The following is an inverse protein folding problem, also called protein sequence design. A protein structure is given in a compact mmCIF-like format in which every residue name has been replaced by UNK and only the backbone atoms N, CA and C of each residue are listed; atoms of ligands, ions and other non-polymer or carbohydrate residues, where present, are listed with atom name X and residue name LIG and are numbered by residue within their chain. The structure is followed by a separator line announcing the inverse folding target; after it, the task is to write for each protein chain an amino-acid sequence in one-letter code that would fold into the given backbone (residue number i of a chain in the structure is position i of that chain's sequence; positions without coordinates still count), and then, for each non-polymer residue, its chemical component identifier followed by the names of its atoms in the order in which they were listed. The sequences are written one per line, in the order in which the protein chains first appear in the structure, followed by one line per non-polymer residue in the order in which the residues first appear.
data_IF_101092340816
#
_entry.id   IF_101092340816
#
_cell.length_a   1.000
_cell.length_b   1.000
_cell.length_c   1.000
_cell.angle_alpha   90.00
_cell.angle_beta   90.00
_cell.angle_gamma   90.00
#
_symmetry.space_group_name_H-M   'P 1'
#
loop_
_entity.id
_entity.type
_entity.pdbx_description
1 polymer ?
#
# COMPACT_ATOMS: atom_id res chain seq x y z
N UNK A 1 -30.75 -30.93 48.64
CA UNK A 1 -30.63 -29.55 49.38
C UNK A 1 -29.42 -28.83 48.83
N UNK A 2 -29.80 -27.50 48.27
CA UNK A 2 -28.86 -26.13 48.55
C UNK A 2 -28.01 -26.12 47.18
N UNK A 3 -28.12 -25.00 46.67
CA UNK A 3 -27.68 -23.90 45.19
C UNK A 3 -26.16 -23.15 45.66
N UNK A 4 -25.03 -23.23 45.02
CA UNK A 4 -24.36 -21.51 45.19
C UNK A 4 -23.96 -21.69 43.84
N UNK A 5 -24.16 -20.29 43.18
CA UNK A 5 -23.93 -19.71 41.83
C UNK A 5 -22.53 -18.65 42.42
N UNK A 6 -22.33 -17.82 40.96
CA UNK A 6 -21.08 -17.27 40.51
C UNK A 6 -19.56 -17.51 40.34
N UNK A 7 -19.52 -17.43 39.24
CA UNK A 7 -19.08 -16.57 38.30
C UNK A 7 -18.52 -14.74 38.63
N UNK A 8 -17.39 -14.45 37.85
CA UNK A 8 -16.41 -13.19 38.27
C UNK A 8 -14.99 -13.91 39.15
N UNK A 9 -14.39 -14.03 38.37
CA UNK A 9 -13.39 -13.07 37.85
C UNK A 9 -12.19 -13.45 37.38
N UNK A 10 -11.84 -12.93 35.97
CA UNK A 10 -10.44 -12.57 35.30
C UNK A 10 -9.08 -13.54 35.16
N UNK A 11 -8.69 -14.07 34.05
CA UNK A 11 -7.57 -13.14 33.05
C UNK A 11 -6.45 -12.94 33.68
N UNK A 12 -5.47 -13.23 32.21
CA UNK A 12 -4.02 -13.36 32.32
C UNK A 12 -3.36 -14.67 32.26
N UNK A 13 -2.75 -15.30 31.96
CA UNK A 13 -1.65 -15.55 31.37
C UNK A 13 -1.01 -16.68 30.31
N UNK A 14 -1.41 -16.32 28.91
CA UNK A 14 -0.50 -16.44 27.99
C UNK A 14 0.50 -17.25 28.18
N UNK A 15 1.01 -18.01 26.87
CA UNK A 15 1.86 -18.57 26.08
C UNK A 15 2.14 -19.82 26.95
N UNK A 16 1.61 -20.76 25.81
CA UNK A 16 2.21 -22.37 25.72
C UNK A 16 1.55 -23.31 24.67
N UNK A 17 0.91 -22.77 23.84
CA UNK A 17 0.50 -23.45 22.66
C UNK A 17 1.50 -23.40 21.16
N UNK A 18 2.62 -23.78 21.70
CA UNK A 18 3.92 -23.68 20.82
C UNK A 18 4.59 -25.31 20.39
N UNK A 19 3.57 -25.86 20.45
CA UNK A 19 3.89 -27.44 19.70
C UNK A 19 2.87 -27.96 18.71
N UNK A 20 2.96 -27.49 17.75
CA UNK A 20 2.71 -28.14 16.57
C UNK A 20 3.63 -28.54 15.80
N UNK A 21 3.89 -30.08 16.20
CA UNK A 21 4.81 -30.71 15.63
C UNK A 21 4.64 -32.26 16.02
N UNK A 22 3.72 -32.82 15.09
CA UNK A 22 3.45 -34.29 14.95
C UNK A 22 2.58 -34.40 14.08
N UNK A 23 2.95 -33.99 12.61
CA UNK A 23 2.42 -34.38 11.65
C UNK A 23 3.36 -33.63 10.71
N UNK A 24 4.45 -34.25 10.02
CA UNK A 24 5.21 -33.36 9.03
C UNK A 24 4.61 -33.44 7.64
N UNK A 25 3.32 -32.43 7.38
CA UNK A 25 3.56 -32.22 6.14
C UNK A 25 3.67 -30.60 6.07
N UNK A 26 5.06 -30.60 5.38
CA UNK A 26 5.28 -29.49 5.03
C UNK A 26 3.69 -28.66 3.68
N UNK A 27 3.99 -27.20 4.40
CA UNK A 27 2.92 -26.57 3.89
C UNK A 27 3.38 -26.75 2.44
N UNK A 28 2.35 -27.43 1.66
CA UNK A 28 2.77 -27.50 -0.34
C UNK A 28 4.11 -26.07 -0.30
N UNK A 29 4.71 -26.80 -1.46
CA UNK A 29 5.73 -26.15 -2.00
C UNK A 29 5.30 -25.11 -2.84
N UNK A 30 4.94 -23.96 -2.43
CA UNK A 30 4.00 -23.39 -3.63
C UNK A 30 5.11 -22.60 -4.38
N UNK A 31 5.67 -23.23 -5.80
CA UNK A 31 6.41 -23.06 -6.37
C UNK A 31 5.94 -21.46 -7.26
N UNK A 32 5.84 -20.31 -6.77
CA UNK A 32 5.47 -19.25 -7.19
C UNK A 32 6.61 -18.32 -8.04
N UNK A 33 5.64 -17.93 -9.07
CA UNK A 33 6.59 -17.62 -10.26
C UNK A 33 6.19 -15.91 -10.44
N UNK A 34 6.88 -14.94 -10.88
CA UNK A 34 6.24 -13.88 -10.71
C UNK A 34 5.76 -13.61 -12.59
N UNK A 35 4.71 -13.38 -12.62
CA UNK A 35 3.91 -12.92 -14.00
C UNK A 35 3.78 -11.39 -14.15
N UNK A 36 4.13 -11.08 -15.29
CA UNK A 36 3.73 -9.52 -15.26
C UNK A 36 1.99 -9.44 -16.32
N UNK A 37 1.84 -8.71 -15.77
CA UNK A 37 0.48 -8.23 -15.58
C UNK A 37 -0.28 -7.19 -16.82
N UNK A 38 0.31 -6.32 -16.55
CA UNK A 38 0.29 -5.12 -17.43
C UNK A 38 1.53 -4.28 -17.30
N UNK A 39 1.83 -3.52 -18.69
CA UNK A 39 2.99 -2.31 -18.57
C UNK A 39 1.94 -0.84 -18.63
N UNK A 40 2.38 -0.27 -17.34
CA UNK A 40 2.08 1.33 -17.67
C UNK A 40 2.98 1.94 -18.24
N UNK A 41 2.71 2.47 -19.45
CA UNK A 41 3.50 2.81 -20.48
C UNK A 41 3.82 4.67 -20.13
N UNK A 42 3.15 5.01 -19.41
CA UNK A 42 2.92 6.67 -19.34
C UNK A 42 2.52 7.01 -17.69
N UNK A 43 3.15 8.20 -17.67
CA UNK A 43 3.00 8.85 -16.40
C UNK A 43 1.76 8.93 -15.83
N UNK A 44 1.19 9.66 -16.34
CA UNK A 44 -0.08 9.56 -16.12
C UNK A 44 -1.04 8.18 -15.76
N UNK A 45 -1.37 6.88 -16.32
CA UNK A 45 -1.49 6.14 -16.18
C UNK A 45 -1.01 5.34 -15.22
N UNK A 46 0.37 5.52 -14.46
CA UNK A 46 0.55 5.12 -13.37
C UNK A 46 0.21 5.45 -12.16
N UNK A 47 0.15 7.60 -12.55
CA UNK A 47 -0.45 7.97 -11.55
C UNK A 47 -1.93 7.78 -11.09
N UNK A 48 -2.96 7.20 -12.14
CA UNK A 48 -3.58 7.02 -12.04
C UNK A 48 -4.40 5.28 -11.38
N UNK A 49 -3.24 4.72 -11.82
CA UNK A 49 -3.39 2.96 -11.17
C UNK A 49 -2.80 2.79 -9.63
N UNK A 50 -2.01 3.92 -9.03
CA UNK A 50 -1.47 4.02 -7.60
C UNK A 50 -2.21 4.73 -6.89
N UNK A 51 -3.14 5.69 -7.49
CA UNK A 51 -4.69 6.81 -6.98
C UNK A 51 -5.65 5.30 -6.66
N UNK A 52 -5.57 4.60 -7.84
CA UNK A 52 -6.70 3.51 -7.31
C UNK A 52 -6.67 2.38 -6.63
N UNK A 53 -5.40 1.92 -6.58
CA UNK A 53 -4.63 1.16 -6.10
C UNK A 53 -5.38 1.42 -4.49
N UNK A 54 -4.87 2.60 -4.28
CA UNK A 54 -4.91 3.37 -2.68
C UNK A 54 -6.23 3.60 -2.50
N UNK A 55 -7.07 3.88 -3.64
CA UNK A 55 -8.64 3.87 -2.95
C UNK A 55 -9.56 2.88 -2.79
N UNK A 56 -9.14 1.68 -3.68
CA UNK A 56 -9.44 0.45 -3.43
C UNK A 56 -9.19 -0.33 -2.26
N UNK A 57 -7.87 -0.16 -1.65
CA UNK A 57 -6.96 -0.83 -0.23
C UNK A 57 -8.18 0.21 0.56
N UNK A 58 -8.23 1.49 0.58
CA UNK A 58 -8.86 2.51 1.80
C UNK A 58 -10.60 1.80 1.45
N UNK A 59 -11.38 1.05 0.88
CA UNK A 59 -12.52 1.05 0.88
C UNK A 59 -12.52 -0.62 1.45
N UNK A 60 -11.43 -0.73 1.34
CA UNK A 60 -11.36 -2.56 1.61
C UNK A 60 -11.36 -2.56 3.20
N UNK A 61 -10.30 -1.70 3.86
CA UNK A 61 -9.90 -1.52 5.35
C UNK A 61 -11.19 -0.71 5.98
N UNK A 62 -12.41 -0.08 5.26
CA UNK A 62 -13.54 0.53 5.65
C UNK A 62 -14.55 -0.52 5.87
N UNK A 63 -14.61 -1.28 4.80
CA UNK A 63 -15.33 -2.79 4.85
C UNK A 63 -14.85 -3.36 5.96
N UNK A 64 -13.78 -4.09 6.79
CA UNK A 64 -12.80 -4.70 7.89
C UNK A 64 -13.64 -3.87 8.85
N UNK A 65 -13.46 -2.54 9.21
CA UNK A 65 -13.98 -1.61 10.16
C UNK A 65 -15.53 -1.99 10.43
N UNK A 66 -16.23 -1.38 9.53
CA UNK A 66 -17.82 -1.90 9.23
C UNK A 66 -18.49 -2.90 9.83
N UNK A 67 -17.81 -3.99 9.38
CA UNK A 67 -17.66 -5.67 9.99
C UNK A 67 -17.35 -5.67 11.35
N UNK A 68 -16.45 -5.04 11.95
CA UNK A 68 -15.83 -5.37 13.10
C UNK A 68 -16.97 -4.80 14.10
N UNK A 69 -17.61 -3.53 13.47
CA UNK A 69 -18.10 -2.70 14.19
C UNK A 69 -20.07 -3.27 14.40
N UNK A 70 -20.19 -3.79 13.11
CA UNK A 70 -21.59 -4.88 13.07
C UNK A 70 -21.57 -5.82 14.31
N UNK A 71 -20.49 -6.82 14.34
CA UNK A 71 -20.27 -7.95 15.33
C UNK A 71 -20.69 -7.63 16.81
N UNK A 72 -19.98 -6.03 17.32
CA UNK A 72 -20.26 -5.76 18.09
C UNK A 72 -21.63 -4.87 18.67
N UNK A 73 -22.55 -4.82 17.62
CA UNK A 73 -23.74 -4.09 17.99
C UNK A 73 -25.15 -5.12 18.34
N UNK A 74 -25.70 -4.47 19.39
CA UNK A 74 -26.57 -4.78 19.70
C UNK A 74 -27.59 -4.28 19.21
N UNK A 75 -27.71 -3.69 19.01
CA UNK A 75 -29.14 -2.81 18.21
C UNK A 75 -29.57 -2.87 17.23
N UNK A 76 -30.75 -3.46 16.95
CA UNK A 76 -30.73 -3.79 15.51
C UNK A 76 -31.13 -2.80 14.43
N UNK A 77 -31.75 -1.39 15.02
CA UNK A 77 -31.68 -0.57 13.59
C UNK A 77 -30.25 0.20 13.35
N UNK A 78 -29.12 -0.15 14.15
CA UNK A 78 -27.51 0.62 13.67
C UNK A 78 -27.48 -1.05 13.04
N UNK A 79 -27.84 -2.03 13.40
CA UNK A 79 -26.92 -3.02 12.88
C UNK A 79 -27.11 -3.14 11.19
N UNK A 80 -28.80 -2.63 11.14
CA UNK A 80 -29.41 -2.48 9.65
C UNK A 80 -29.00 -1.70 9.08
N UNK A 81 -28.72 -0.67 9.56
CA UNK A 81 -27.67 0.90 8.91
C UNK A 81 -26.62 0.50 8.29
N UNK A 82 -25.96 0.04 9.21
CA UNK A 82 -24.34 -0.88 8.90
C UNK A 82 -24.31 -1.44 8.16
N UNK A 83 -25.49 -2.77 8.16
CA UNK A 83 -25.73 -3.79 6.92
C UNK A 83 -26.00 -2.87 5.47
N UNK A 84 -26.43 -1.69 5.65
CA UNK A 84 -26.82 -1.29 4.59
C UNK A 84 -25.56 -0.68 3.70
N UNK A 85 -24.86 -0.29 4.75
CA UNK A 85 -23.16 0.66 3.84
C UNK A 85 -22.26 -0.67 3.99
N UNK A 86 -22.13 -1.30 4.58
CA UNK A 86 -21.61 -2.54 3.90
C UNK A 86 -21.50 -3.03 2.09
N UNK A 87 -23.26 -3.41 2.46
CA UNK A 87 -23.78 -3.86 1.36
C UNK A 87 -23.13 -2.94 0.26
N UNK A 88 -23.59 -1.53 0.32
CA UNK A 88 -23.42 -0.44 -0.49
C UNK A 88 -21.30 -0.44 -0.77
N UNK A 89 -21.05 -0.49 0.07
CA UNK A 89 -19.48 -0.37 0.10
C UNK A 89 -19.04 -1.65 -0.77
N UNK A 90 -20.00 -2.43 -0.30
CA UNK A 90 -19.32 -3.90 -1.31
C UNK A 90 -19.15 -3.94 -2.74
N UNK A 91 -20.59 -3.39 -3.17
CA UNK A 91 -20.83 -3.51 -4.55
C UNK A 91 -19.50 -2.34 -4.97
N UNK A 92 -19.88 -0.95 -4.49
CA UNK A 92 -18.47 -0.52 -5.35
C UNK A 92 -16.84 -1.04 -5.30
N UNK A 93 -16.70 -1.98 -4.54
CA UNK A 93 -15.69 -2.49 -4.32
C UNK A 93 -15.29 -3.21 -5.50
N UNK A 94 -16.56 -4.00 -5.66
CA UNK A 94 -16.53 -5.23 -6.68
C UNK A 94 -16.31 -4.49 -8.57
N UNK A 95 -17.40 -3.20 -8.38
CA UNK A 95 -17.65 -2.67 -9.22
C UNK A 95 -15.95 -2.13 -9.70
N UNK A 96 -15.14 -1.91 -8.63
CA UNK A 96 -14.00 -0.70 -8.81
C UNK A 96 -12.85 -2.09 -8.77
N UNK A 97 -12.82 -3.14 -8.69
CA UNK A 97 -12.33 -4.02 -8.95
C UNK A 97 -12.36 -4.78 -10.06
N UNK A 98 -13.71 -4.26 -10.59
CA UNK A 98 -14.23 -4.95 -11.95
C UNK A 98 -13.01 -4.38 -13.04
N UNK A 99 -13.47 -3.06 -12.51
CA UNK A 99 -12.92 -2.38 -13.89
C UNK A 99 -11.00 -2.14 -13.29
N UNK A 100 -10.44 -1.85 -12.54
CA UNK A 100 -8.75 -2.54 -12.60
C UNK A 100 -8.15 -3.76 -12.48
N UNK A 101 -9.24 -4.61 -13.07
CA UNK A 101 -9.13 -5.60 -13.68
C UNK A 101 -9.04 -5.89 -15.05
N UNK A 102 -10.37 -5.40 -15.87
CA UNK A 102 -10.00 -5.08 -16.89
C UNK A 102 -9.05 -3.99 -17.31
N UNK A 103 -8.76 -2.87 -16.87
CA UNK A 103 -7.76 -1.71 -17.41
C UNK A 103 -6.14 -2.74 -16.92
N UNK A 104 -5.89 -3.13 -16.28
CA UNK A 104 -4.92 -3.41 -15.62
C UNK A 104 -4.73 -5.02 -15.04
N UNK A 105 -5.46 -5.37 -15.46
CA UNK A 105 -4.98 -7.23 -14.79
C UNK A 105 -5.32 -7.04 -12.82
N UNK A 106 -5.53 -6.27 -12.62
CA UNK A 106 -4.87 -5.77 -11.15
C UNK A 106 -6.57 -6.90 -10.54
N UNK A 107 -6.33 -7.44 -9.41
CA UNK A 107 -7.56 -7.85 -8.37
C UNK A 107 -7.25 -8.15 -7.18
N UNK A 108 -8.22 -7.64 -6.44
CA UNK A 108 -7.98 -7.47 -4.62
C UNK A 108 -7.78 -9.04 -3.99
N UNK A 109 -7.58 -9.82 -4.80
CA UNK A 109 -7.42 -11.37 -4.32
C UNK A 109 -6.16 -12.00 -4.21
N UNK A 110 -4.87 -11.12 -5.06
CA UNK A 110 -3.85 -11.53 -5.16
C UNK A 110 -3.14 -10.71 -4.37
N UNK A 111 -1.49 -10.81 -4.24
CA UNK A 111 -0.73 -10.08 -4.09
C UNK A 111 0.22 -9.80 -5.10
N UNK A 112 0.51 -8.48 -4.86
CA UNK A 112 1.46 -8.03 -6.28
C UNK A 112 2.86 -7.25 -6.11
N UNK A 113 3.35 -7.05 -6.47
CA UNK A 113 4.76 -5.99 -6.35
C UNK A 113 4.67 -5.61 -7.58
N UNK A 114 5.13 -4.06 -7.41
CA UNK A 114 4.97 -3.53 -8.09
C UNK A 114 6.58 -2.91 -8.82
N UNK A 115 6.99 -3.31 -10.11
CA UNK A 115 8.46 -3.25 -10.69
C UNK A 115 8.04 -1.23 -11.67
N UNK A 116 9.08 -0.74 -11.14
CA UNK A 116 9.52 0.39 -12.27
C UNK A 116 10.89 0.40 -13.03
N UNK A 117 9.61 0.25 -13.91
CA UNK A 117 10.77 -0.32 -15.80
C UNK A 117 11.14 1.43 -15.79
N UNK A 118 10.31 2.71 -15.87
CA UNK A 118 11.34 4.07 -16.20
C UNK A 118 10.65 5.20 -15.11
N UNK A 119 11.62 5.79 -15.03
CA UNK A 119 11.15 6.65 -13.75
C UNK A 119 12.40 7.81 -14.36
N UNK A 120 11.75 9.45 -14.10
CA UNK A 120 12.28 10.93 -14.80
C UNK A 120 11.97 11.02 -13.47
N UNK A 121 12.97 11.72 -13.47
CA UNK A 121 13.79 13.20 -11.92
C UNK A 121 13.89 14.25 -12.97
N UNK A 122 12.60 15.77 -12.50
CA UNK A 122 12.87 16.70 -12.99
C UNK A 122 13.58 17.76 -12.16
N UNK A 123 14.37 18.91 -12.79
CA UNK A 123 14.57 19.82 -12.24
C UNK A 123 14.44 21.04 -12.52
N UNK A 124 14.11 22.12 -11.80
CA UNK A 124 13.44 23.83 -12.33
C UNK A 124 15.00 24.55 -12.74
N UNK A 125 15.14 24.80 -13.73
CA UNK A 125 16.05 25.12 -14.70
C UNK A 125 15.69 26.57 -14.98
N UNK A 126 16.82 27.68 -15.50
CA UNK A 126 16.07 28.98 -16.35
C UNK A 126 16.78 28.24 -17.65
N UNK A 127 16.14 29.36 -18.57
CA UNK A 127 16.39 28.83 -20.00
C UNK A 127 17.96 29.07 -20.07
N UNK A 128 18.52 29.66 -20.18
CA UNK A 128 19.72 29.95 -20.29
C UNK A 128 20.75 28.17 -19.83
N UNK A 129 20.39 28.26 -18.91
CA UNK A 129 20.92 26.34 -18.14
C UNK A 129 19.98 25.17 -18.80
N UNK A 130 18.65 25.27 -18.93
CA UNK A 130 18.37 24.27 -20.12
C UNK A 130 19.14 24.14 -21.62
N UNK A 131 19.56 25.12 -22.10
CA UNK A 131 20.23 25.20 -23.28
C UNK A 131 21.57 24.79 -23.12
N UNK A 132 22.35 25.05 -21.91
CA UNK A 132 24.34 24.75 -21.73
C UNK A 132 23.59 23.02 -21.29
N UNK A 133 22.68 22.62 -20.42
CA UNK A 133 22.14 21.14 -20.26
C UNK A 133 22.11 20.34 -21.31
N UNK A 134 21.20 20.33 -22.48
CA UNK A 134 21.20 19.97 -23.74
C UNK A 134 22.24 20.28 -24.54
N UNK A 135 22.90 21.10 -25.03
CA UNK A 135 23.95 20.98 -25.55
C UNK A 135 25.02 19.85 -25.10
N UNK A 136 25.12 19.84 -23.56
CA UNK A 136 26.33 19.20 -22.96
C UNK A 136 25.63 17.39 -22.91
N UNK A 137 24.43 17.15 -22.64
CA UNK A 137 24.02 15.98 -22.78
C UNK A 137 23.89 15.03 -24.40
N UNK A 138 24.47 16.04 -25.56
CA UNK A 138 24.31 15.42 -26.83
C UNK A 138 26.09 15.14 -27.05
N UNK A 139 26.92 15.65 -26.39
CA UNK A 139 28.36 15.48 -26.28
C UNK A 139 28.72 14.15 -25.43
N UNK A 140 28.32 13.38 -24.46
CA UNK A 140 28.52 12.28 -24.38
C UNK A 140 29.00 12.37 -22.95
N UNK A 141 29.99 13.48 -22.87
CA UNK A 141 31.13 13.79 -21.64
C UNK A 141 30.29 13.62 -20.18
N UNK A 142 31.13 12.52 -19.60
CA UNK A 142 30.55 12.70 -17.83
C UNK A 142 30.79 13.68 -17.52
N UNK A 143 30.10 14.12 -16.42
CA UNK A 143 29.85 15.60 -15.06
C UNK A 143 30.98 15.62 -14.59
N UNK A 144 32.16 15.95 -15.09
CA UNK A 144 33.33 16.35 -13.80
C UNK A 144 32.14 17.25 -12.63
N UNK A 145 32.79 17.01 -11.75
CA UNK A 145 32.07 17.40 -10.33
C UNK A 145 32.74 19.29 -10.48
N UNK A 146 31.80 19.66 -10.66
CA UNK A 146 31.76 21.13 -10.72
C UNK A 146 31.70 21.44 -8.76
N UNK A 147 32.66 21.86 -8.76
CA UNK A 147 33.00 21.96 -6.83
C UNK A 147 31.91 22.92 -6.55
N UNK A 148 31.14 22.25 -5.78
CA UNK A 148 29.96 23.24 -4.82
C UNK A 148 30.70 24.43 -4.66
N UNK A 149 30.14 25.94 -5.18
CA UNK A 149 30.06 27.10 -4.61
C UNK A 149 29.51 26.91 -3.47
N UNK A 150 30.47 27.39 -2.37
CA UNK A 150 30.29 27.78 -1.03
C UNK A 150 29.12 28.45 -0.11
N UNK A 151 28.23 28.92 -0.95
CA UNK A 151 27.27 29.64 -0.84
C UNK A 151 26.14 28.90 -0.63
N UNK A 152 26.08 27.42 0.01
CA UNK A 152 24.59 26.74 0.18
C UNK A 152 24.58 26.46 1.47
N UNK A 153 23.14 26.44 1.95
CA UNK A 153 22.72 25.97 3.43
C UNK A 153 23.52 24.68 4.32
N UNK A 154 24.39 24.03 3.74
CA UNK A 154 25.49 23.53 4.19
C UNK A 154 26.72 24.57 5.25
N UNK A 155 26.69 25.72 4.84
CA UNK A 155 27.45 26.51 5.38
C UNK A 155 26.70 27.07 6.83
N UNK A 156 25.63 27.02 6.95
CA UNK A 156 25.07 26.69 8.18
C UNK A 156 24.73 26.16 9.42
N UNK A 157 25.23 24.77 9.30
CA UNK A 157 25.92 24.03 10.07
C UNK A 157 27.37 23.68 10.66
N UNK A 158 27.79 24.56 10.63
CA UNK A 158 29.40 24.63 10.17
C UNK A 158 29.49 25.68 12.10
N UNK A 159 28.66 24.96 12.67
CA UNK A 159 28.99 25.93 14.06
C UNK A 159 30.07 25.78 14.43
N UNK A 160 31.61 27.13 15.13
CA UNK A 160 32.45 26.45 15.64
C UNK A 160 32.62 25.61 16.90
N UNK A 161 33.38 24.92 16.87
CA UNK A 161 34.39 24.80 18.52
C UNK A 161 35.17 25.34 18.61
#
# INVERSE_FOLDING_TARGET
MKISNTLFTLLLSVIGQLVFSLHGQEPPKQNLQLVKVASLNTIEANKEFQKNVQLVQQQRALAVQILSKMQSTQDKDEHDNLKKQLDSLQKKLNENNNLMFKTYGFSLNRNYVLTVEKAHVHMWVTEEEAQAIKAKNQTGKPVEEIAPEKSGFRSLFKKSK
#
